data_IF_345359114483
#
_entry.id   IF_345359114483
#
_cell.length_a   1.000
_cell.length_b   1.000
_cell.length_c   1.000
_cell.angle_alpha   90.00
_cell.angle_beta   90.00
_cell.angle_gamma   90.00
#
_symmetry.space_group_name_H-M   'P 1'
#
loop_
_entity.id
_entity.type
_entity.pdbx_description
1 polymer ?
#
# COMPACT_ATOMS: atom_id res chain seq x y z
N UNK A 1 -36.80 -13.60 -13.07
CA UNK A 1 -37.21 -12.40 -12.00
C UNK A 1 -36.12 -11.97 -11.67
N UNK A 2 -35.40 -10.97 -11.62
CA UNK A 2 -34.45 -10.13 -10.91
C UNK A 2 -34.55 -9.55 -9.59
N UNK A 3 -34.20 -10.31 -8.82
CA UNK A 3 -34.36 -9.76 -7.88
C UNK A 3 -33.65 -8.27 -6.89
N UNK A 4 -34.39 -7.13 -6.74
CA UNK A 4 -35.01 -6.30 -6.61
C UNK A 4 -33.57 -6.11 -5.32
N UNK A 5 -31.98 -6.33 -5.45
CA UNK A 5 -31.27 -5.00 -3.75
C UNK A 5 -32.14 -4.06 -3.63
N UNK A 6 -32.11 -4.20 -2.34
CA UNK A 6 -32.84 -2.53 -2.21
C UNK A 6 -31.58 -2.29 -0.59
N UNK A 7 -31.34 -1.15 -0.42
CA UNK A 7 -30.81 -0.82 0.85
C UNK A 7 -31.59 -0.53 1.99
N UNK A 8 -30.96 -0.22 3.27
CA UNK A 8 -32.06 -0.44 4.41
C UNK A 8 -33.09 0.28 4.61
N UNK A 9 -33.44 1.43 3.29
CA UNK A 9 -34.01 2.61 3.26
C UNK A 9 -35.17 2.10 2.45
N UNK A 10 -35.15 1.16 1.57
CA UNK A 10 -35.84 0.45 0.51
C UNK A 10 -36.26 0.93 -0.70
N UNK A 11 -34.88 1.63 -1.10
CA UNK A 11 -34.48 2.48 -2.32
C UNK A 11 -33.51 1.24 -2.98
N UNK A 12 -33.51 1.37 -4.61
CA UNK A 12 -33.23 0.46 -5.34
C UNK A 12 -31.40 0.72 -5.38
N UNK A 13 -30.45 0.02 -5.28
CA UNK A 13 -29.30 -0.32 -5.45
C UNK A 13 -28.53 -0.09 -7.08
N UNK A 14 -29.38 -0.18 -7.22
CA UNK A 14 -29.11 -0.06 -8.79
C UNK A 14 -28.99 1.03 -9.73
N UNK A 15 -29.39 1.97 -8.85
CA UNK A 15 -29.76 3.73 -9.24
C UNK A 15 -30.24 4.76 -8.13
N UNK A 16 -29.61 4.50 -7.32
CA UNK A 16 -30.32 5.37 -5.69
C UNK A 16 -29.07 5.95 -5.22
N UNK A 17 -28.10 4.85 -5.06
CA UNK A 17 -26.74 5.67 -3.64
C UNK A 17 -25.71 6.42 -4.33
N UNK A 18 -24.57 7.45 -3.65
CA UNK A 18 -23.94 7.57 -3.72
C UNK A 18 -22.52 6.67 -3.92
N UNK A 19 -22.90 5.35 -3.92
CA UNK A 19 -22.07 4.41 -4.01
C UNK A 19 -22.32 3.12 -4.89
N UNK A 20 -23.72 3.61 -5.84
CA UNK A 20 -23.96 3.13 -7.09
C UNK A 20 -22.79 2.60 -7.75
N UNK A 21 -21.98 3.29 -8.50
CA UNK A 21 -20.88 3.66 -9.46
C UNK A 21 -20.05 1.94 -8.96
N UNK A 22 -19.93 1.70 -7.82
CA UNK A 22 -19.18 0.45 -7.16
C UNK A 22 -19.80 -0.88 -7.69
N UNK A 23 -20.76 -1.23 -8.50
CA UNK A 23 -21.57 -2.07 -8.99
C UNK A 23 -20.65 -2.34 -10.37
N UNK A 24 -20.31 -0.95 -10.68
CA UNK A 24 -19.66 -1.05 -12.40
C UNK A 24 -18.12 -1.48 -12.44
N UNK A 25 -17.62 -1.44 -11.23
CA UNK A 25 -16.26 -2.07 -11.07
C UNK A 25 -16.17 -2.59 -10.37
N UNK A 26 -17.14 -3.91 -10.25
CA UNK A 26 -17.20 -5.24 -9.58
C UNK A 26 -17.76 -5.52 -8.17
N UNK A 27 -17.89 -4.71 -7.32
CA UNK A 27 -18.48 -4.71 -6.20
C UNK A 27 -19.80 -5.51 -5.92
N UNK A 28 -19.96 -6.38 -5.08
CA UNK A 28 -21.31 -7.07 -4.81
C UNK A 28 -22.52 -6.12 -4.62
N UNK A 29 -23.93 -6.29 -4.79
CA UNK A 29 -24.99 -5.47 -4.19
C UNK A 29 -25.29 -5.46 -3.12
N UNK A 30 -24.57 -6.33 -1.99
CA UNK A 30 -24.78 -6.21 -0.75
C UNK A 30 -23.56 -5.23 -0.32
N UNK A 31 -22.36 -5.36 -0.71
CA UNK A 31 -21.46 -4.47 -0.35
C UNK A 31 -21.98 -3.08 -0.94
N UNK A 32 -22.33 -2.47 -2.05
CA UNK A 32 -23.12 -1.36 -2.34
C UNK A 32 -24.16 -0.79 -0.89
N UNK A 33 -24.87 -1.47 -0.85
CA UNK A 33 -26.17 -1.47 0.35
C UNK A 33 -25.06 -1.34 1.69
N UNK A 34 -24.96 -2.21 1.51
CA UNK A 34 -23.97 -1.82 3.41
C UNK A 34 -22.55 -0.33 3.19
N UNK A 35 -22.22 -0.26 2.18
CA UNK A 35 -21.87 1.15 1.75
C UNK A 35 -22.61 2.56 1.68
N UNK A 36 -24.06 2.84 1.52
CA UNK A 36 -24.89 3.52 1.08
C UNK A 36 -25.57 3.61 2.68
N UNK A 37 -25.40 2.34 3.77
CA UNK A 37 -26.01 2.73 4.69
C UNK A 37 -25.56 3.03 5.74
N UNK A 38 -23.90 2.77 5.46
CA UNK A 38 -22.94 3.22 6.37
C UNK A 38 -21.47 3.89 5.86
N UNK A 39 -21.64 5.08 5.13
CA UNK A 39 -20.68 6.07 4.64
C UNK A 39 -19.52 5.98 5.41
N UNK A 40 -19.97 6.38 6.69
CA UNK A 40 -18.42 6.14 7.40
C UNK A 40 -17.74 4.70 7.44
N UNK A 41 -18.13 3.33 7.12
CA UNK A 41 -17.34 2.35 7.12
C UNK A 41 -16.54 2.52 5.55
N UNK A 42 -16.96 2.99 4.79
CA UNK A 42 -15.83 3.04 3.82
C UNK A 42 -14.69 4.49 4.18
N UNK A 43 -15.19 5.03 4.62
CA UNK A 43 -14.35 6.28 5.00
C UNK A 43 -13.24 5.57 6.09
N UNK A 44 -13.68 5.06 6.88
CA UNK A 44 -12.75 4.46 7.91
C UNK A 44 -11.32 3.55 7.01
N UNK A 45 -12.15 2.82 6.46
CA UNK A 45 -11.43 1.54 5.31
C UNK A 45 -10.16 2.56 4.96
N UNK A 46 -10.62 3.85 4.01
CA UNK A 46 -9.10 4.74 3.74
C UNK A 46 -8.59 5.07 4.60
N UNK A 47 -8.87 5.17 5.26
CA UNK A 47 -8.30 5.76 6.62
C UNK A 47 -6.96 4.95 6.92
N UNK A 48 -7.35 3.66 7.88
CA UNK A 48 -6.83 2.64 7.72
C UNK A 48 -5.86 2.47 6.71
N UNK A 49 -6.15 2.22 5.37
CA UNK A 49 -5.32 2.25 4.27
C UNK A 49 -3.77 2.87 4.46
N UNK A 50 -4.30 4.71 4.39
CA UNK A 50 -4.10 5.88 4.19
C UNK A 50 -2.85 5.99 6.07
N UNK A 51 -3.02 5.41 7.03
CA UNK A 51 -2.64 4.99 8.59
C UNK A 51 -1.40 3.88 8.19
N UNK A 52 -2.09 2.74 7.39
CA UNK A 52 -1.17 1.85 7.47
C UNK A 52 0.19 2.08 5.98
N UNK A 53 0.03 2.86 5.28
CA UNK A 53 1.22 3.19 4.10
C UNK A 53 1.98 3.89 4.67
N UNK A 54 0.96 5.35 5.68
CA UNK A 54 2.43 5.95 6.36
C UNK A 54 2.92 5.26 7.28
N UNK A 55 2.50 4.47 8.09
CA UNK A 55 3.54 3.65 9.20
C UNK A 55 4.64 3.13 8.20
N UNK A 56 4.39 1.92 7.54
CA UNK A 56 5.44 1.63 6.42
C UNK A 56 6.05 2.22 5.91
N UNK A 57 5.58 3.05 5.64
CA UNK A 57 6.60 4.10 5.04
C UNK A 57 7.78 5.13 6.05
N UNK A 58 7.13 5.49 7.10
CA UNK A 58 7.99 6.00 8.30
C UNK A 58 8.83 5.28 8.97
N UNK A 59 8.26 3.51 9.11
CA UNK A 59 8.88 2.40 9.68
C UNK A 59 10.44 1.99 8.16
N UNK A 60 10.01 2.38 7.22
CA UNK A 60 10.90 2.16 6.35
C UNK A 60 12.31 3.47 6.17
N UNK A 61 11.93 4.75 6.44
CA UNK A 61 12.37 5.63 6.41
C UNK A 61 13.06 5.85 7.76
N UNK A 62 13.06 5.16 9.23
CA UNK A 62 13.80 4.93 10.52
C UNK A 62 14.39 3.66 10.25
N UNK A 63 13.80 2.39 9.24
CA UNK A 63 15.09 1.55 9.04
C UNK A 63 16.01 1.59 8.55
N UNK A 64 15.90 2.64 7.58
CA UNK A 64 17.06 2.74 6.60
C UNK A 64 17.61 3.90 7.12
N UNK A 65 17.48 4.95 7.70
CA UNK A 65 18.14 5.96 8.85
C UNK A 65 19.12 5.32 10.11
N UNK A 66 18.57 3.95 10.47
CA UNK A 66 18.77 3.33 11.54
C UNK A 66 20.03 2.42 11.41
N UNK A 67 19.63 1.57 9.71
CA UNK A 67 21.11 1.24 9.33
C UNK A 67 22.06 1.99 9.69
N UNK A 68 22.93 2.56 10.38
CA UNK A 68 23.83 3.74 10.75
C UNK A 68 24.84 2.73 9.69
N UNK A 69 25.60 3.34 8.86
CA UNK A 69 26.88 3.64 7.82
C UNK A 69 28.07 2.98 8.73
N UNK A 70 28.20 2.86 9.84
CA UNK A 70 28.93 1.99 11.23
C UNK A 70 29.29 0.70 10.38
N UNK A 71 28.50 -0.33 9.76
CA UNK A 71 29.00 -1.67 9.55
C UNK A 71 29.59 -1.47 8.22
N UNK A 72 29.52 -0.01 7.06
CA UNK A 72 30.61 -0.16 6.07
C UNK A 72 32.02 0.16 5.96
N UNK A 73 32.38 1.10 7.58
CA UNK A 73 33.28 1.47 7.67
C UNK A 73 34.36 0.35 8.23
N UNK A 74 34.13 -1.16 8.51
CA UNK A 74 34.64 -2.04 8.32
C UNK A 74 34.88 -2.89 7.61
N UNK A 75 35.09 -2.53 6.76
CA UNK A 75 35.59 -3.17 5.39
C UNK A 75 36.63 -2.11 4.77
N UNK A 76 36.99 -1.46 5.65
CA UNK A 76 38.61 -1.26 5.23
C UNK A 76 40.11 -1.47 6.02
N UNK A 77 40.28 -2.26 5.96
CA UNK A 77 42.09 -2.77 5.99
C UNK A 77 42.41 -4.23 6.14
N UNK A 78 43.18 -4.22 5.52
CA UNK A 78 44.17 -5.95 5.29
C UNK A 78 43.38 -6.91 4.74
N UNK A 79 43.42 -7.14 3.51
CA UNK A 79 44.75 -8.30 2.88
C UNK A 79 45.20 -8.15 1.45
N UNK A 80 46.38 -7.75 1.79
CA UNK A 80 47.10 -8.13 0.85
C UNK A 80 47.85 -7.06 -0.86
N UNK A 81 48.76 -5.96 -0.48
CA UNK A 81 50.26 -5.80 -0.31
C UNK A 81 50.27 -6.01 -2.29
N UNK A 82 50.81 -5.39 -3.00
CA UNK A 82 51.06 -5.55 -4.12
C UNK A 82 51.48 -4.52 -5.52
N UNK A 83 52.46 -3.55 -5.82
CA UNK A 83 51.98 -3.05 -6.72
C UNK A 83 52.14 -3.11 -8.22
N UNK A 84 51.18 -3.60 -9.17
CA UNK A 84 51.52 -3.78 -10.68
C UNK A 84 51.17 -2.71 -11.09
N UNK A 85 52.89 -2.02 -11.62
CA UNK A 85 52.65 -1.56 -13.01
C UNK A 85 54.00 -1.88 -13.61
N UNK A 86 53.99 -1.39 -14.95
CA UNK A 86 53.22 -2.09 -15.94
C UNK A 86 54.06 -2.82 -16.85
N UNK A 87 53.51 -3.40 -18.03
CA UNK A 87 53.84 -3.37 -19.61
C UNK A 87 55.17 -3.99 -19.65
N UNK A 88 55.76 -4.94 -20.72
CA UNK A 88 56.49 -5.28 -21.58
C UNK A 88 56.63 -6.24 -21.80
N UNK A 89 56.92 -6.90 -23.22
CA UNK A 89 57.05 -7.79 -23.98
C UNK A 89 58.70 -8.15 -23.20
N UNK A 90 58.54 -9.79 -23.57
CA UNK A 90 59.09 -10.66 -24.82
C UNK A 90 58.84 -11.93 -25.09
#
# INVERSE_FOLDING_TARGET
>A
MAALVRDANGNDINGGGQFGWFLKIGATPEAVAVLNDQPYLFAELLVVLVVLGLQITLHWYIHYATMKPEQKKKKKKDDKKGPAKPAAAR
#
